data_IF_203755497730
#
_entry.id   IF_203755497730
#
_cell.length_a   1.000
_cell.length_b   1.000
_cell.length_c   1.000
_cell.angle_alpha   90.00
_cell.angle_beta   90.00
_cell.angle_gamma   90.00
#
_symmetry.space_group_name_H-M   'P 1'
#
loop_
_entity.id
_entity.type
_entity.pdbx_description
1 polymer ?
#
# COMPACT_ATOMS: atom_id res chain seq x y z
N UNK A 1 21.15 -18.74 -0.74
CA UNK A 1 20.40 -17.73 -0.95
C UNK A 1 19.06 -17.97 -0.87
N UNK A 2 17.89 -17.98 0.22
CA UNK A 2 16.54 -18.48 -0.03
C UNK A 2 16.22 -17.09 -0.58
N UNK A 3 15.05 -18.39 -1.76
CA UNK A 3 14.05 -16.86 -2.51
C UNK A 3 13.64 -15.81 -1.62
N UNK A 4 13.69 -14.94 -2.02
CA UNK A 4 12.92 -14.01 -1.33
C UNK A 4 11.68 -13.21 -2.28
N UNK A 5 10.45 -14.07 -1.28
CA UNK A 5 9.21 -14.42 -1.35
C UNK A 5 8.41 -12.75 -1.30
N UNK A 6 8.49 -12.50 -2.23
CA UNK A 6 7.73 -10.97 -2.35
C UNK A 6 5.98 -11.11 -2.69
N UNK A 7 5.17 -10.22 -2.49
CA UNK A 7 3.60 -10.04 -2.40
C UNK A 7 3.23 -9.02 -3.06
N UNK A 8 2.80 -8.58 -4.43
CA UNK A 8 1.96 -7.57 -4.60
C UNK A 8 0.67 -6.97 -4.08
N UNK A 9 0.13 -5.99 -4.07
CA UNK A 9 -1.30 -5.29 -4.29
C UNK A 9 -1.69 -4.20 -4.03
N UNK A 10 -2.22 -3.99 -5.68
CA UNK A 10 -2.62 -2.82 -5.82
C UNK A 10 -3.76 -1.94 -5.02
N UNK A 11 -3.63 -0.43 -4.91
CA UNK A 11 -4.30 -0.15 -3.70
C UNK A 11 -4.92 1.12 -5.19
N UNK A 12 -6.74 1.05 -4.92
CA UNK A 12 -7.35 2.23 -6.22
C UNK A 12 -7.77 3.21 -5.44
N UNK A 13 -8.30 4.28 -5.99
CA UNK A 13 -9.85 5.39 -5.56
C UNK A 13 -8.21 5.90 -4.24
N UNK A 14 -7.46 5.95 -4.14
CA UNK A 14 -7.17 6.63 -3.11
C UNK A 14 -7.03 8.36 -4.08
N UNK A 15 -7.17 9.17 -2.99
CA UNK A 15 -7.56 10.62 -3.16
C UNK A 15 -6.06 11.35 -3.21
N UNK A 16 -5.82 12.45 -3.87
CA UNK A 16 -4.65 13.36 -3.99
C UNK A 16 -4.20 13.76 -2.83
N UNK A 17 -3.57 14.59 -2.73
CA UNK A 17 -2.84 15.37 -1.45
C UNK A 17 -3.31 14.86 -0.01
N UNK A 18 -3.71 13.87 -0.16
CA UNK A 18 -3.71 13.04 1.62
C UNK A 18 -2.67 12.63 1.45
N UNK A 19 -2.36 12.14 2.68
CA UNK A 19 -1.99 11.27 3.86
C UNK A 19 -2.46 10.20 4.23
N UNK A 20 -1.72 8.70 3.80
CA UNK A 20 -2.44 7.68 3.95
C UNK A 20 -1.30 6.72 5.30
N UNK A 21 -1.38 5.88 5.98
CA UNK A 21 -1.43 5.22 6.82
C UNK A 21 -1.68 3.74 6.02
N UNK A 22 -0.65 2.82 5.92
CA UNK A 22 -0.34 1.53 5.24
C UNK A 22 0.32 0.40 6.13
N UNK A 23 -0.10 -0.37 6.59
CA UNK A 23 0.24 -1.52 7.52
C UNK A 23 -0.38 -2.99 6.78
N UNK A 24 0.85 -3.91 7.11
CA UNK A 24 0.25 -5.21 6.33
C UNK A 24 0.49 -6.30 7.50
N UNK A 25 -0.40 -7.18 7.47
CA UNK A 25 -0.21 -8.35 7.95
C UNK A 25 -1.02 -9.63 7.56
N UNK A 26 -0.30 -10.48 8.18
CA UNK A 26 -0.40 -11.74 7.52
C UNK A 26 -1.00 -12.72 8.15
N UNK A 27 -2.60 -13.04 7.14
CA UNK A 27 -3.65 -14.05 7.18
C UNK A 27 -2.91 -15.34 7.73
N UNK A 28 -3.09 -16.02 8.18
CA UNK A 28 -2.41 -17.75 8.58
C UNK A 28 -4.05 -18.42 7.72
N UNK A 29 -3.13 -19.07 7.18
CA UNK A 29 -4.21 -20.33 6.37
C UNK A 29 -4.92 -21.22 7.08
N UNK A 30 -3.82 -21.46 8.04
CA UNK A 30 -4.37 -22.88 9.32
C UNK A 30 -5.08 -22.52 10.16
N UNK A 31 -5.01 -20.84 10.50
CA UNK A 31 -5.89 -20.49 11.68
C UNK A 31 -6.59 -19.57 10.48
N UNK A 32 -7.98 -18.93 11.23
CA UNK A 32 -8.78 -17.93 10.88
C UNK A 32 -8.25 -16.16 11.69
N UNK A 33 -6.94 -16.66 11.91
CA UNK A 33 -6.22 -15.50 12.48
C UNK A 33 -5.30 -14.93 12.15
N UNK A 34 -5.03 -13.35 12.00
CA UNK A 34 -4.19 -11.87 11.47
C UNK A 34 -2.96 -12.17 12.42
N UNK A 35 -2.05 -12.35 12.02
CA UNK A 35 -0.58 -12.09 12.91
C UNK A 35 -0.81 -10.36 13.02
N UNK A 36 0.65 -10.05 13.76
CA UNK A 36 0.82 -8.79 13.65
C UNK A 36 0.67 -7.96 13.09
N UNK A 37 0.38 -6.05 12.55
CA UNK A 37 1.14 -5.71 11.79
C UNK A 37 2.22 -5.32 11.68
N UNK A 38 2.73 -5.03 10.32
CA UNK A 38 3.50 -4.86 10.08
C UNK A 38 4.01 -3.25 11.07
N UNK A 39 5.45 -2.51 10.50
CA UNK A 39 5.34 -1.25 11.07
C UNK A 39 4.54 -0.48 9.51
N UNK A 40 4.55 1.17 10.01
CA UNK A 40 3.66 2.11 9.11
C UNK A 40 4.52 2.66 7.98
N UNK A 41 3.72 2.45 7.43
CA UNK A 41 4.31 3.15 5.80
C UNK A 41 3.34 4.58 5.74
N UNK A 42 3.99 5.51 5.67
CA UNK A 42 3.01 7.10 5.28
C UNK A 42 3.35 7.23 3.65
N UNK A 43 1.81 7.33 2.87
CA UNK A 43 1.99 7.42 1.74
C UNK A 43 1.23 8.28 1.52
N UNK A 44 2.02 9.82 0.64
CA UNK A 44 1.48 10.40 0.09
C UNK A 44 1.40 10.74 -1.67
N UNK A 45 -0.05 10.71 -1.81
CA UNK A 45 -0.06 10.85 -3.24
C UNK A 45 -0.01 12.81 -3.39
N UNK A 46 1.47 13.04 -3.99
CA UNK A 46 1.31 14.51 -4.77
C UNK A 46 0.11 14.48 -5.88
N UNK A 47 -0.72 16.19 -5.48
CA UNK A 47 -1.51 16.40 -6.37
C UNK A 47 -0.61 16.85 -8.01
N UNK A 48 -0.64 15.63 -8.85
CA UNK A 48 0.02 16.35 -9.83
C UNK A 48 -0.14 17.50 -10.37
N UNK A 49 0.24 18.70 -11.14
CA UNK A 49 0.18 19.61 -10.95
C UNK A 49 -0.91 19.87 -12.38
N UNK A 50 -1.95 20.43 -12.46
CA UNK A 50 -2.46 20.89 -13.60
C UNK A 50 -1.46 21.22 -14.68
N UNK A 51 -0.85 20.50 -15.10
CA UNK A 51 -0.80 20.25 -16.63
C UNK A 51 -1.55 19.94 -17.17
N UNK A 52 -2.70 20.59 -17.86
CA UNK A 52 -3.50 20.14 -18.77
C UNK A 52 -2.69 19.62 -19.49
N UNK A 53 -2.52 18.14 -20.10
CA UNK A 53 -2.56 17.82 -21.73
C UNK A 53 -3.27 18.80 -22.31
N UNK A 54 -2.41 19.81 -23.19
CA UNK A 54 -2.74 20.07 -24.44
C UNK A 54 -2.25 18.94 -25.09
N UNK A 55 -3.43 18.57 -26.16
CA UNK A 55 -3.56 17.75 -27.12
C UNK A 55 -2.80 17.95 -28.20
#
# INVERSE_FOLDING_TARGET
MDPILSTSVPLYSLRVDKEYEVRVRSKQRKSENYGEFSEVLYVKLPQMSQFTCEE
#
